data_IF_791091500598
#
_entry.id   IF_791091500598
#
_cell.length_a   1.000
_cell.length_b   1.000
_cell.length_c   1.000
_cell.angle_alpha   90.00
_cell.angle_beta   90.00
_cell.angle_gamma   90.00
#
_symmetry.space_group_name_H-M   'P 1'
#
loop_
_entity.id
_entity.type
_entity.pdbx_description
1 polymer ?
#
# COMPACT_ATOMS: atom_id res chain seq x y z
N UNK A 1 -17.95 3.23 15.71
CA UNK A 1 -17.49 3.81 14.50
C UNK A 1 -16.36 2.67 13.83
N UNK A 2 -15.52 1.86 14.83
CA UNK A 2 -14.41 1.13 14.21
C UNK A 2 -14.31 0.19 13.50
N UNK A 3 -15.80 -0.40 13.45
CA UNK A 3 -15.68 -1.33 12.26
C UNK A 3 -15.71 -0.91 10.41
N UNK A 4 -16.39 0.68 10.54
CA UNK A 4 -16.03 1.34 9.59
C UNK A 4 -14.78 1.46 9.36
N UNK A 5 -14.02 1.44 10.00
CA UNK A 5 -12.55 2.20 9.95
C UNK A 5 -11.84 1.06 9.27
N UNK A 6 -11.92 -0.39 10.17
CA UNK A 6 -11.32 -1.55 9.67
C UNK A 6 -11.74 -2.05 8.10
N UNK A 7 -12.82 -1.69 8.07
CA UNK A 7 -13.28 -1.83 5.94
C UNK A 7 -12.58 -1.06 5.55
N UNK A 8 -12.93 0.36 5.36
CA UNK A 8 -12.02 1.20 4.93
C UNK A 8 -10.89 1.36 4.55
N UNK A 9 -9.78 0.27 5.91
CA UNK A 9 -8.62 0.58 5.53
C UNK A 9 -8.46 -0.83 4.71
N UNK A 10 -8.79 -2.33 4.61
CA UNK A 10 -9.09 -3.15 3.72
C UNK A 10 -9.85 -3.36 2.58
N UNK A 11 -10.15 -1.56 1.98
CA UNK A 11 -10.38 -1.21 0.95
C UNK A 11 -9.56 -0.91 0.26
N UNK A 12 -8.56 0.29 0.61
CA UNK A 12 -7.03 1.17 0.72
C UNK A 12 -6.11 -0.13 0.15
N UNK A 13 -6.11 -0.77 0.96
CA UNK A 13 -5.08 -1.92 0.70
C UNK A 13 -5.32 -2.82 -0.45
N UNK A 14 -6.41 -3.15 -0.78
CA UNK A 14 -6.86 -3.64 -1.69
C UNK A 14 -6.41 -2.69 -3.28
N UNK A 15 -7.03 -1.58 -2.89
CA UNK A 15 -6.82 -0.64 -4.12
C UNK A 15 -4.70 0.09 -4.34
N UNK A 16 -4.26 0.00 -3.20
CA UNK A 16 -2.70 -0.09 -3.36
C UNK A 16 -2.04 -1.53 -3.37
N UNK A 17 -2.68 -2.05 -3.55
CA UNK A 17 -1.93 -3.21 -4.13
C UNK A 17 -2.34 -3.23 -5.53
N UNK A 18 -3.42 -2.98 -5.77
CA UNK A 18 -3.76 -3.27 -7.91
C UNK A 18 -3.02 -2.09 -8.30
N UNK A 19 -3.21 -1.20 -7.58
CA UNK A 19 -2.21 0.31 -8.09
C UNK A 19 -0.60 -0.21 -8.46
N UNK A 20 -0.07 -1.09 -7.23
CA UNK A 20 1.63 -0.80 -7.33
C UNK A 20 1.46 -2.10 -8.77
N UNK A 21 0.43 -3.06 -8.50
CA UNK A 21 0.83 -4.36 -9.42
C UNK A 21 0.64 -4.18 -10.78
N UNK A 22 -0.50 -2.91 -10.81
CA UNK A 22 -0.54 -2.10 -12.46
C UNK A 22 0.88 -1.16 -12.96
N UNK A 23 1.14 -0.66 -11.93
CA UNK A 23 2.47 0.04 -12.41
C UNK A 23 3.55 -0.92 -12.71
N UNK A 24 3.82 -1.62 -11.96
CA UNK A 24 5.25 -2.24 -12.17
C UNK A 24 5.21 -3.32 -13.00
N UNK A 25 3.60 -3.62 -13.85
CA UNK A 25 3.42 -4.23 -14.92
C UNK A 25 3.78 -3.04 -16.30
N UNK A 26 3.28 -1.74 -16.31
CA UNK A 26 3.77 -0.92 -17.26
C UNK A 26 5.08 -0.70 -17.29
N UNK A 27 5.32 -0.58 -16.02
CA UNK A 27 7.37 -0.29 -16.02
C UNK A 27 8.09 -1.34 -16.56
N UNK A 28 7.61 -2.29 -16.32
CA UNK A 28 8.15 -3.78 -16.98
C UNK A 28 7.97 -3.60 -18.56
N UNK A 29 7.03 -3.13 -18.92
CA UNK A 29 7.45 -2.42 -20.63
C UNK A 29 8.73 -1.98 -20.53
N UNK A 30 9.02 -1.59 -20.28
CA UNK A 30 10.51 -0.06 -20.44
C UNK A 30 11.28 -1.48 -20.23
N UNK A 31 11.57 -2.40 -19.69
CA UNK A 31 12.74 -3.25 -19.15
C UNK A 31 14.03 -3.58 -20.16
N UNK A 32 13.32 -3.50 -21.56
CA UNK A 32 14.18 -4.09 -22.83
C UNK A 32 15.11 -2.60 -23.15
N UNK A 33 14.79 -1.34 -22.98
CA UNK A 33 14.81 -0.18 -23.74
C UNK A 33 15.75 0.23 -22.24
N UNK A 34 15.03 0.75 -21.13
CA UNK A 34 15.51 1.40 -20.19
C UNK A 34 15.72 0.66 -18.64
N UNK A 35 16.90 -0.47 -18.83
CA UNK A 35 16.80 -1.56 -17.22
C UNK A 35 17.24 -0.92 -16.43
N UNK A 36 17.97 0.39 -16.26
CA UNK A 36 18.36 1.00 -15.47
C UNK A 36 17.02 1.93 -14.77
N UNK A 37 16.68 2.81 -15.01
CA UNK A 37 15.30 3.24 -15.20
C UNK A 37 14.44 2.05 -14.35
N UNK A 38 13.90 1.12 -14.83
CA UNK A 38 12.97 0.52 -14.37
C UNK A 38 13.67 -0.35 -12.97
N UNK A 39 14.56 -0.34 -12.76
CA UNK A 39 15.21 -0.86 -11.33
C UNK A 39 15.09 0.03 -10.36
N UNK A 40 15.56 1.35 -10.79
CA UNK A 40 14.91 2.03 -9.83
C UNK A 40 13.91 2.60 -9.54
N UNK A 41 12.99 2.32 -10.42
CA UNK A 41 11.50 3.28 -10.14
C UNK A 41 11.25 1.90 -9.00
N UNK A 42 11.44 0.51 -9.25
CA UNK A 42 10.81 -0.83 -8.49
C UNK A 42 11.41 -0.66 -6.90
N UNK A 43 12.63 0.25 -7.14
CA UNK A 43 13.69 0.59 -5.61
C UNK A 43 12.20 1.44 -5.06
N UNK A 44 12.26 2.62 -5.55
CA UNK A 44 11.19 3.89 -5.10
C UNK A 44 9.70 2.76 -4.70
N UNK A 45 9.63 1.83 -5.83
CA UNK A 45 7.92 1.18 -5.65
C UNK A 45 8.23 0.41 -4.03
N UNK A 46 9.26 -0.19 -3.91
CA UNK A 46 9.38 -0.99 -2.69
C UNK A 46 9.42 0.11 -1.57
N UNK A 47 10.11 1.08 -1.47
CA UNK A 47 9.53 2.18 -0.49
C UNK A 47 8.41 2.37 -0.23
N UNK A 48 7.58 2.74 -0.97
CA UNK A 48 6.22 2.97 -0.79
C UNK A 48 5.42 2.31 -0.61
N UNK A 49 5.86 0.89 -0.79
CA UNK A 49 4.86 -0.33 -0.14
C UNK A 49 5.24 -0.30 1.48
N UNK A 50 6.42 -0.28 1.42
CA UNK A 50 7.20 -0.50 2.77
C UNK A 50 6.37 0.93 3.66
N UNK A 51 6.19 2.05 3.08
CA UNK A 51 5.52 3.45 4.16
C UNK A 51 4.07 3.11 4.42
N UNK A 52 3.00 2.84 3.05
CA UNK A 52 2.01 2.18 3.38
C UNK A 52 1.81 1.48 4.41
N UNK A 53 2.49 0.04 3.86
CA UNK A 53 2.48 -1.04 5.12
C UNK A 53 2.47 -0.65 6.97
N UNK A 54 3.50 0.27 6.75
CA UNK A 54 4.50 1.07 8.44
C UNK A 54 2.36 2.09 8.58
N UNK A 55 1.80 2.38 7.25
CA UNK A 55 0.88 3.26 8.01
C UNK A 55 -0.71 2.63 8.26
N UNK A 56 -0.46 1.71 7.44
CA UNK A 56 -1.10 0.53 7.68
C UNK A 56 -1.41 0.42 8.84
N UNK A 57 -0.25 -0.67 9.21
CA UNK A 57 -0.57 -1.21 10.42
C UNK A 57 -0.74 -0.12 12.13
N UNK A 58 -0.31 1.11 12.10
CA UNK A 58 -0.81 2.24 12.57
C UNK A 58 -1.98 2.75 12.37
N UNK A 59 -2.59 2.80 11.60
CA UNK A 59 -4.38 3.27 11.55
C UNK A 59 -4.97 1.86 11.86
N UNK A 60 -4.60 0.04 12.38
CA UNK A 60 -4.94 -0.90 12.44
C UNK A 60 -5.11 -0.85 14.04
N UNK A 61 -4.14 -0.38 14.48
CA UNK A 61 -3.67 -0.38 15.89
C UNK A 61 -4.88 1.20 16.56
N UNK A 62 -4.29 1.89 15.91
CA UNK A 62 -5.80 3.09 16.62
C UNK A 62 -6.95 2.65 16.21
N UNK A 63 -7.74 1.84 15.17
CA UNK A 63 -8.90 1.61 15.08
C UNK A 63 -9.37 0.62 16.07
N UNK A 64 -8.52 -0.61 16.29
CA UNK A 64 -8.45 -1.63 17.29
C UNK A 64 -8.48 -0.56 19.40
N UNK A 65 -7.94 0.44 18.91
CA UNK A 65 -8.20 0.96 20.62
C UNK A 65 -9.33 2.21 20.52
N UNK A 66 -9.55 2.45 19.79
CA UNK A 66 -10.85 2.80 19.45
C UNK A 66 -12.09 2.28 19.59
N UNK A 67 -11.68 1.12 19.20
CA UNK A 67 -13.02 -0.06 19.14
C UNK A 67 -12.77 -0.62 20.57
N UNK A 68 -11.95 -0.66 21.36
CA UNK A 68 -12.10 -0.85 23.00
C UNK A 68 -12.37 0.05 23.80
N UNK A 69 -12.63 1.42 23.34
CA UNK A 69 -13.31 3.09 24.24
C UNK A 69 -14.00 2.46 23.77
N UNK A 70 -15.15 2.08 22.60
CA UNK A 70 -16.39 2.15 22.53
C UNK A 70 -17.07 1.35 23.19
N UNK A 71 -16.58 0.30 23.88
CA UNK A 71 -17.53 -0.47 24.68
C UNK A 71 -17.89 -0.49 25.99
#
# INVERSE_FOLDING_TARGET
MASVGFRWLDILEKEFDKAFVDLDLAIGELEADEPSVVFAVRQQLCSLSSCFAQLTHKAQTVFQNSAKIEV
#
